data_IF_226581994639
#
_entry.id   IF_226581994639
#
_cell.length_a   1.000
_cell.length_b   1.000
_cell.length_c   1.000
_cell.angle_alpha   90.00
_cell.angle_beta   90.00
_cell.angle_gamma   90.00
#
_symmetry.space_group_name_H-M   'P 1'
#
loop_
_entity.id
_entity.type
_entity.pdbx_description
1 polymer ?
#
# COMPACT_ATOMS: atom_id res chain seq x y z
N UNK A 1 5.53 -19.34 15.52
CA UNK A 1 7.04 -19.07 15.78
C UNK A 1 7.54 -18.35 16.94
N UNK A 2 7.72 -18.72 18.24
CA UNK A 2 8.29 -17.82 19.26
C UNK A 2 10.03 -17.51 18.71
N UNK A 3 10.30 -15.97 18.53
CA UNK A 3 11.64 -15.69 18.52
C UNK A 3 11.75 -15.25 20.01
N UNK A 4 12.98 -15.92 20.48
CA UNK A 4 13.30 -15.36 22.23
C UNK A 4 13.78 -14.18 22.01
N UNK A 5 14.35 -13.36 20.84
CA UNK A 5 14.84 -11.95 20.95
C UNK A 5 13.45 -11.20 21.09
N UNK A 6 12.40 -11.39 20.40
CA UNK A 6 11.30 -10.54 20.56
C UNK A 6 10.40 -10.82 22.00
N UNK A 7 9.77 -9.59 22.60
CA UNK A 7 8.87 -9.37 23.77
C UNK A 7 7.60 -10.51 23.11
N UNK A 8 7.28 -10.99 24.06
CA UNK A 8 5.87 -11.57 24.43
C UNK A 8 4.53 -10.57 24.11
N UNK A 9 3.95 -10.74 22.73
CA UNK A 9 3.26 -10.19 22.81
C UNK A 9 1.89 -9.87 24.09
N UNK A 10 1.81 -8.54 24.19
CA UNK A 10 0.83 -7.86 25.58
C UNK A 10 -0.82 -7.84 24.44
N UNK A 11 -2.11 -8.32 25.44
CA UNK A 11 -3.18 -7.68 25.44
C UNK A 11 -3.87 -6.93 24.48
N UNK A 12 -2.78 -5.88 24.39
CA UNK A 12 -2.85 -4.76 23.22
C UNK A 12 -2.61 -5.18 21.95
N UNK A 13 -1.45 -5.96 21.82
CA UNK A 13 -0.93 -5.87 20.99
C UNK A 13 -0.90 -7.28 19.34
N UNK A 14 -1.29 -6.86 18.00
CA UNK A 14 -1.57 -7.38 17.15
C UNK A 14 -0.45 -8.56 16.98
N UNK A 15 -1.17 -9.62 16.64
CA UNK A 15 -0.27 -10.94 16.21
C UNK A 15 -0.78 -11.40 14.97
N UNK A 16 0.18 -11.78 13.71
CA UNK A 16 -0.16 -12.37 12.62
C UNK A 16 0.32 -13.62 12.55
N UNK A 17 0.36 -14.49 11.66
CA UNK A 17 0.83 -15.34 11.41
C UNK A 17 1.72 -15.71 10.16
N UNK A 18 0.96 -15.59 9.37
CA UNK A 18 1.38 -15.20 7.69
C UNK A 18 2.01 -13.54 7.46
N UNK A 19 3.15 -14.12 6.01
CA UNK A 19 3.09 -12.61 5.94
C UNK A 19 2.04 -12.14 5.04
N UNK A 20 2.35 -11.04 5.02
CA UNK A 20 1.39 -9.83 3.93
C UNK A 20 1.71 -10.52 2.13
N UNK A 21 0.94 -10.58 1.57
CA UNK A 21 0.67 -11.06 0.25
C UNK A 21 1.46 -9.81 -0.49
N UNK A 22 2.02 -9.74 -1.59
CA UNK A 22 1.95 -8.52 -2.69
C UNK A 22 0.76 -8.15 -3.25
N UNK A 23 0.63 -6.85 -3.14
CA UNK A 23 -1.00 -5.81 -3.47
C UNK A 23 -0.76 -5.57 -4.84
N UNK A 24 0.63 -5.10 -5.84
CA UNK A 24 1.02 -4.22 -6.78
C UNK A 24 -0.28 -4.98 -7.69
N UNK A 25 -0.21 -6.69 -7.85
CA UNK A 25 -1.04 -6.84 -9.06
C UNK A 25 -1.92 -7.61 -8.34
N UNK A 26 -3.17 -7.81 -9.48
CA UNK A 26 -4.75 -7.95 -9.01
C UNK A 26 -4.35 -9.58 -8.88
N UNK A 27 -5.03 -10.34 -7.46
CA UNK A 27 -5.14 -11.41 -7.19
C UNK A 27 -6.47 -11.55 -6.65
N UNK A 28 -7.41 -11.78 -8.21
CA UNK A 28 -8.91 -12.63 -7.56
C UNK A 28 -8.65 -13.76 -6.50
N UNK A 29 -8.02 -14.48 -6.32
CA UNK A 29 -8.15 -15.28 -4.95
C UNK A 29 -8.03 -14.91 -4.07
N UNK A 30 -7.09 -13.73 -3.93
CA UNK A 30 -6.83 -13.30 -2.56
C UNK A 30 -7.62 -12.06 -2.60
N UNK A 31 -8.26 -11.59 -3.48
CA UNK A 31 -9.60 -10.64 -3.07
C UNK A 31 -8.90 -9.19 -3.34
N UNK A 32 -7.10 -9.38 -4.22
CA UNK A 32 -6.68 -8.61 -4.13
C UNK A 32 -6.70 -7.44 -5.58
N UNK A 33 -6.96 -6.39 -5.64
CA UNK A 33 -7.42 -5.94 -6.95
C UNK A 33 -6.12 -5.33 -7.58
N UNK A 34 -5.17 -5.16 -7.27
CA UNK A 34 -4.04 -4.72 -7.56
C UNK A 34 -4.22 -2.74 -7.38
N UNK A 35 -3.07 -2.20 -7.75
CA UNK A 35 -2.78 -0.68 -7.55
C UNK A 35 -2.57 0.16 -8.96
N UNK A 36 -3.03 -0.46 -9.98
CA UNK A 36 -3.15 -0.46 -11.05
C UNK A 36 -4.42 0.74 -11.55
N UNK A 37 -4.56 1.91 -11.88
CA UNK A 37 -4.96 3.66 -12.03
C UNK A 37 -5.13 4.03 -10.71
N UNK A 38 -4.84 3.52 -9.69
CA UNK A 38 -4.53 4.52 -8.75
C UNK A 38 -3.77 5.85 -8.48
N UNK A 39 -4.42 6.82 -8.18
CA UNK A 39 -4.54 7.93 -8.17
C UNK A 39 -2.61 7.83 -7.09
N UNK A 40 -1.49 8.82 -7.26
CA UNK A 40 -0.64 8.50 -6.29
C UNK A 40 0.10 9.94 -6.31
N UNK A 41 0.80 10.72 -5.42
CA UNK A 41 1.55 11.99 -5.40
C UNK A 41 2.95 12.00 -5.31
N UNK A 42 3.51 12.24 -6.81
CA UNK A 42 4.65 12.23 -7.26
C UNK A 42 5.79 13.05 -6.35
N UNK A 43 5.25 13.82 -4.91
CA UNK A 43 6.23 14.55 -4.78
C UNK A 43 6.61 14.07 -3.37
N UNK A 44 5.86 12.96 -3.10
CA UNK A 44 6.01 11.87 -1.51
C UNK A 44 6.42 10.82 -1.81
N UNK A 45 7.73 10.81 -1.08
CA UNK A 45 8.58 9.55 -0.87
C UNK A 45 7.85 8.15 0.02
N UNK A 46 6.70 8.82 0.58
CA UNK A 46 6.16 7.38 1.19
C UNK A 46 5.21 6.77 0.58
N UNK A 47 4.21 5.56 0.80
CA UNK A 47 3.31 4.91 0.28
C UNK A 47 2.59 5.16 -0.67
N UNK A 48 2.07 6.38 -0.41
CA UNK A 48 1.22 7.21 -1.45
C UNK A 48 2.66 7.87 -2.67
N UNK A 49 3.77 8.20 -2.39
CA UNK A 49 4.15 8.54 -3.28
C UNK A 49 4.04 7.70 -4.28
N UNK A 50 4.39 7.95 -5.75
CA UNK A 50 4.19 7.41 -7.24
C UNK A 50 5.18 5.98 -7.17
N UNK A 51 6.49 6.06 -6.81
CA UNK A 51 7.59 4.93 -6.39
C UNK A 51 7.03 4.29 -6.24
N UNK A 52 6.68 3.82 -4.70
CA UNK A 52 6.02 2.87 -3.97
C UNK A 52 4.56 2.36 -4.50
N UNK A 53 3.71 3.58 -5.15
CA UNK A 53 2.01 3.38 -4.97
C UNK A 53 1.87 2.78 -6.48
N UNK A 54 2.73 2.63 -7.25
CA UNK A 54 2.77 2.20 -8.47
C UNK A 54 3.78 0.95 -8.95
N UNK A 55 4.22 0.91 -7.51
CA UNK A 55 5.66 -0.11 -7.73
C UNK A 55 6.24 -0.57 -8.52
N UNK A 56 7.10 0.96 -8.29
CA UNK A 56 7.87 1.21 -9.80
C UNK A 56 7.56 0.64 -11.28
N UNK A 57 6.29 0.84 -11.69
CA UNK A 57 6.16 0.55 -13.36
C UNK A 57 5.94 1.93 -13.78
N UNK A 58 6.35 2.87 -13.20
CA UNK A 58 6.20 4.30 -13.58
C UNK A 58 4.41 5.04 -13.83
N UNK A 59 4.19 6.17 -13.98
CA UNK A 59 2.65 6.97 -13.60
C UNK A 59 2.48 8.08 -14.85
N UNK A 60 1.18 8.01 -14.94
CA UNK A 60 0.92 9.43 -15.95
C UNK A 60 0.54 10.51 -14.88
N UNK A 61 1.29 11.89 -15.06
CA UNK A 61 0.59 13.23 -14.78
C UNK A 61 -0.74 13.31 -15.43
N UNK A 62 -1.81 14.06 -14.63
CA UNK A 62 -2.95 14.05 -15.94
C UNK A 62 -3.44 15.92 -14.42
N UNK A 63 -3.04 16.61 -15.41
CA UNK A 63 -4.31 17.92 -14.63
C UNK A 63 -5.73 17.76 -15.20
N UNK A 64 -6.51 18.13 -14.17
CA UNK A 64 -7.86 18.40 -13.95
C UNK A 64 -8.51 19.64 -12.99
N UNK A 65 -9.45 20.34 -13.65
CA UNK A 65 -10.01 21.60 -12.84
C UNK A 65 -11.18 20.71 -12.28
N UNK A 66 -10.79 21.39 -10.75
CA UNK A 66 -11.48 20.63 -9.63
C UNK A 66 -12.78 21.95 -9.11
N UNK A 67 -13.82 21.79 -8.83
CA UNK A 67 -14.53 22.80 -8.64
C UNK A 67 -14.96 22.22 -7.12
N UNK A 68 -14.63 23.37 -6.06
CA UNK A 68 -14.65 23.06 -5.02
C UNK A 68 -15.89 24.38 -4.63
N UNK A 69 -16.66 24.30 -3.01
CA UNK A 69 -17.28 24.71 -2.77
C UNK A 69 -16.33 26.53 -2.37
N UNK A 70 -16.04 27.01 -2.20
CA UNK A 70 -15.32 28.15 -2.17
C UNK A 70 -16.38 29.58 -1.54
#
# INVERSE_FOLDING_TARGET
PHNPDHKTPGIKDLVYLEPSPGFCEKNPRLGIPGTHGRTCNDTSIGVDGCDLMCCGRGYRTQTMFVVERC
#
